data_IF_121201619947
#
_entry.id   IF_121201619947
#
_cell.length_a   1.000
_cell.length_b   1.000
_cell.length_c   1.000
_cell.angle_alpha   90.00
_cell.angle_beta   90.00
_cell.angle_gamma   90.00
#
_symmetry.space_group_name_H-M   'P 1'
#
loop_
_entity.id
_entity.type
_entity.pdbx_description
1 polymer ?
#
# COMPACT_ATOMS: atom_id res chain seq x y z
N UNK A 1 -53.72 -13.11 66.56
CA UNK A 1 -52.86 -13.12 66.95
C UNK A 1 -51.92 -12.93 65.21
N UNK A 2 -51.69 -11.45 65.10
CA UNK A 2 -50.09 -10.64 65.19
C UNK A 2 -49.39 -11.69 64.21
N UNK A 3 -49.08 -11.15 62.92
CA UNK A 3 -48.48 -9.73 62.39
C UNK A 3 -47.81 -10.09 60.79
N UNK A 4 -47.74 -8.77 60.23
CA UNK A 4 -47.04 -8.31 58.94
C UNK A 4 -45.48 -9.03 59.10
N UNK A 5 -45.41 -8.68 57.49
CA UNK A 5 -44.06 -8.27 56.89
C UNK A 5 -44.19 -7.70 55.80
N UNK A 6 -44.07 -6.23 55.69
CA UNK A 6 -43.74 -5.64 53.75
C UNK A 6 -42.71 -6.40 53.55
N UNK A 7 -42.65 -6.13 51.88
CA UNK A 7 -41.56 -5.53 51.15
C UNK A 7 -42.02 -4.75 50.16
N UNK A 8 -41.70 -3.59 50.16
CA UNK A 8 -41.78 -2.15 49.41
C UNK A 8 -40.76 -2.57 47.65
N UNK A 9 -41.30 -2.17 46.72
CA UNK A 9 -40.10 -1.58 45.82
C UNK A 9 -40.66 -0.62 44.69
N UNK A 10 -40.58 -0.02 44.35
CA UNK A 10 -41.61 0.86 43.50
C UNK A 10 -39.89 1.38 42.27
N UNK A 11 -40.77 2.24 41.82
CA UNK A 11 -40.19 3.00 40.79
C UNK A 11 -38.69 2.17 40.28
N UNK A 12 -38.56 2.40 38.40
CA UNK A 12 -38.06 3.10 37.14
C UNK A 12 -38.43 2.97 36.36
N UNK A 13 -39.47 3.83 35.47
CA UNK A 13 -39.14 4.12 34.01
C UNK A 13 -38.35 4.44 33.53
N UNK A 14 -37.28 3.52 32.98
CA UNK A 14 -36.14 4.31 31.93
C UNK A 14 -36.90 3.76 30.53
N UNK A 15 -36.91 4.93 29.53
CA UNK A 15 -37.04 5.02 28.19
C UNK A 15 -35.81 4.39 27.58
N UNK A 16 -35.69 3.50 27.06
CA UNK A 16 -34.66 3.25 25.93
C UNK A 16 -35.39 4.28 24.55
N UNK A 17 -35.01 5.60 24.50
CA UNK A 17 -34.33 6.39 23.62
C UNK A 17 -33.24 5.73 22.65
N UNK A 18 -33.56 4.73 22.22
CA UNK A 18 -32.77 5.12 20.46
C UNK A 18 -32.44 5.86 19.91
N UNK A 19 -31.30 6.90 20.09
CA UNK A 19 -30.56 7.84 19.34
C UNK A 19 -30.73 6.76 17.92
N UNK A 20 -31.23 8.22 16.65
CA UNK A 20 -31.00 7.83 15.40
C UNK A 20 -29.95 8.25 14.91
N UNK A 21 -28.85 7.64 14.84
CA UNK A 21 -27.82 7.40 14.29
C UNK A 21 -28.20 6.91 12.74
N UNK A 22 -28.92 6.91 12.18
CA UNK A 22 -28.84 7.60 10.62
C UNK A 22 -27.85 8.24 10.47
N UNK A 23 -26.71 8.31 10.53
CA UNK A 23 -25.78 8.48 9.51
C UNK A 23 -26.21 9.21 7.86
N UNK A 24 -27.16 10.38 7.73
CA UNK A 24 -27.32 10.03 6.18
C UNK A 24 -26.17 10.23 5.44
N UNK A 25 -26.28 9.41 4.01
CA UNK A 25 -25.30 9.42 3.19
C UNK A 25 -24.94 10.90 3.13
N UNK A 26 -23.75 11.65 3.50
CA UNK A 26 -23.39 12.62 2.90
C UNK A 26 -22.74 12.31 1.69
N UNK A 27 -23.72 13.36 1.05
CA UNK A 27 -23.08 13.31 -0.73
C UNK A 27 -22.02 13.73 -0.80
N UNK A 28 -21.65 13.13 -2.36
CA UNK A 28 -19.81 13.49 -2.85
C UNK A 28 -20.08 14.96 -2.66
N UNK A 29 -21.13 15.38 -3.52
CA UNK A 29 -20.80 17.20 -3.43
C UNK A 29 -21.21 17.85 -2.38
N UNK A 30 -21.55 17.65 -1.00
CA UNK A 30 -21.31 18.28 -0.26
C UNK A 30 -19.81 18.27 0.51
N UNK A 31 -19.15 17.44 -0.20
CA UNK A 31 -17.79 16.72 0.58
C UNK A 31 -16.67 17.88 -0.47
N UNK A 32 -17.22 17.99 -1.51
CA UNK A 32 -16.76 18.77 -2.52
C UNK A 32 -16.62 20.73 -1.97
N UNK A 33 -15.94 21.47 -2.80
CA UNK A 33 -15.49 22.47 -2.69
C UNK A 33 -15.11 23.16 -3.57
N UNK A 34 -15.73 23.16 -4.56
CA UNK A 34 -15.44 24.30 -6.24
C UNK A 34 -15.53 25.11 -6.21
N UNK A 35 -15.86 25.83 -5.09
CA UNK A 35 -15.50 27.33 -5.09
C UNK A 35 -14.68 27.97 -4.59
N UNK A 36 -13.74 27.29 -3.82
CA UNK A 36 -12.89 27.54 -3.05
C UNK A 36 -11.34 27.38 -3.88
N UNK A 37 -11.27 26.81 -4.96
CA UNK A 37 -10.22 26.86 -5.56
C UNK A 37 -10.59 26.97 -7.44
N UNK A 38 -9.58 27.04 -7.87
CA UNK A 38 -9.45 28.18 -8.97
C UNK A 38 -9.22 26.69 -10.15
N UNK A 39 -9.86 26.86 -11.37
CA UNK A 39 -10.18 26.39 -12.45
C UNK A 39 -8.93 26.56 -13.07
N UNK A 40 -8.08 24.81 -13.01
CA UNK A 40 -6.49 24.77 -14.11
C UNK A 40 -6.75 24.60 -15.36
N UNK A 41 -5.49 25.24 -15.82
CA UNK A 41 -5.25 25.53 -17.27
C UNK A 41 -5.31 24.77 -18.08
N UNK A 42 -4.05 23.07 -17.31
CA UNK A 42 -4.41 22.22 -18.29
C UNK A 42 -5.23 20.98 -17.36
N UNK A 43 -5.88 19.85 -18.78
CA UNK A 43 -6.88 19.13 -18.51
C UNK A 43 -5.99 18.32 -17.43
N UNK A 44 -6.70 17.67 -17.38
CA UNK A 44 -6.08 16.27 -15.98
C UNK A 44 -6.43 14.93 -16.70
N UNK A 45 -5.47 14.29 -16.85
CA UNK A 45 -4.90 12.94 -17.65
C UNK A 45 -6.65 12.18 -17.74
N UNK A 46 -7.08 11.83 -18.85
CA UNK A 46 -8.50 11.06 -19.19
C UNK A 46 -7.90 9.40 -18.73
N UNK A 47 -8.60 8.98 -18.77
CA UNK A 47 -8.85 7.38 -18.02
C UNK A 47 -7.61 6.71 -19.24
N UNK A 48 -8.56 6.98 -20.10
CA UNK A 48 -8.06 7.02 -21.47
C UNK A 48 -6.84 6.76 -21.93
N UNK A 49 -6.47 8.37 -21.54
CA UNK A 49 -4.94 8.57 -21.48
C UNK A 49 -4.13 7.73 -20.59
N UNK A 50 -4.28 7.42 -19.80
CA UNK A 50 -3.35 6.94 -18.42
C UNK A 50 -3.24 5.53 -19.04
N UNK A 51 -4.09 4.32 -19.60
CA UNK A 51 -3.87 3.39 -20.21
C UNK A 51 -3.24 3.11 -21.61
N UNK A 52 -2.94 4.79 -22.55
CA UNK A 52 -3.02 4.48 -23.40
C UNK A 52 -1.39 3.85 -23.96
N UNK A 53 -1.77 3.28 -25.17
CA UNK A 53 -0.58 2.62 -25.85
C UNK A 53 -0.29 2.86 -27.41
N UNK A 54 0.74 3.65 -28.33
CA UNK A 54 1.26 3.55 -29.75
C UNK A 54 0.89 2.13 -30.60
N UNK A 55 -0.42 1.85 -31.43
CA UNK A 55 0.10 0.75 -32.02
C UNK A 55 1.23 -0.16 -32.42
N UNK A 56 2.48 0.97 -32.51
CA UNK A 56 3.63 0.53 -32.98
C UNK A 56 4.42 -0.08 -31.91
N UNK A 57 3.93 0.50 -30.77
CA UNK A 57 4.84 -0.26 -29.29
C UNK A 57 3.84 -1.41 -29.23
N UNK A 58 2.17 -1.44 -29.40
CA UNK A 58 1.99 -3.19 -29.26
C UNK A 58 2.26 -4.11 -30.47
N UNK A 59 2.67 -3.44 -31.37
CA UNK A 59 2.97 -4.43 -32.48
C UNK A 59 4.11 -4.85 -32.04
N UNK A 60 5.12 -4.24 -31.44
CA UNK A 60 6.89 -4.67 -31.21
C UNK A 60 6.80 -5.66 -29.98
N UNK A 61 5.63 -5.33 -28.97
CA UNK A 61 5.92 -6.12 -27.66
C UNK A 61 4.91 -7.49 -28.10
N UNK A 62 3.88 -7.37 -29.05
CA UNK A 62 3.21 -8.94 -29.66
C UNK A 62 4.48 -9.71 -30.59
N UNK A 63 5.42 -9.15 -31.09
CA UNK A 63 6.90 -9.82 -31.65
C UNK A 63 7.60 -9.89 -30.63
N UNK A 64 7.62 -9.94 -29.88
CA UNK A 64 8.91 -10.36 -28.99
C UNK A 64 8.13 -11.06 -27.16
N UNK A 65 6.74 -11.15 -27.30
CA UNK A 65 5.83 -11.71 -26.75
C UNK A 65 5.64 -13.21 -27.05
N UNK A 66 4.72 -12.68 -27.63
CA UNK A 66 3.79 -13.96 -28.35
C UNK A 66 4.73 -15.19 -29.13
N UNK A 67 5.76 -14.93 -29.43
CA UNK A 67 6.27 -16.07 -30.18
C UNK A 67 6.55 -17.23 -29.26
N UNK A 68 6.38 -16.71 -27.45
CA UNK A 68 7.10 -18.21 -26.69
C UNK A 68 5.18 -19.12 -26.64
N UNK A 69 4.97 -20.14 -26.85
CA UNK A 69 4.10 -20.84 -26.58
C UNK A 69 3.72 -21.14 -25.82
N UNK A 70 4.06 -21.15 -23.99
CA UNK A 70 3.92 -21.22 -22.97
C UNK A 70 3.14 -20.14 -21.73
N UNK A 71 2.57 -19.78 -21.08
CA UNK A 71 1.77 -18.78 -20.47
C UNK A 71 2.69 -18.17 -19.45
N UNK A 72 3.69 -18.85 -19.18
CA UNK A 72 4.95 -18.78 -17.80
C UNK A 72 5.82 -17.63 -18.66
N UNK A 73 6.24 -18.22 -19.82
CA UNK A 73 7.42 -17.82 -20.64
C UNK A 73 7.03 -16.37 -21.21
N UNK A 74 5.80 -16.26 -21.79
CA UNK A 74 4.83 -14.85 -22.33
C UNK A 74 5.16 -13.82 -21.25
N UNK A 75 4.44 -14.83 -19.46
CA UNK A 75 4.97 -13.40 -18.84
C UNK A 75 5.97 -13.13 -18.77
N UNK A 76 7.26 -13.78 -18.47
CA UNK A 76 8.57 -12.77 -18.07
C UNK A 76 8.90 -12.45 -19.37
N UNK A 77 8.62 -12.80 -20.74
CA UNK A 77 8.74 -12.28 -21.68
C UNK A 77 8.75 -10.65 -21.64
N UNK A 78 6.83 -10.04 -21.15
CA UNK A 78 6.63 -8.86 -20.96
C UNK A 78 7.48 -8.41 -20.03
N UNK A 79 7.53 -8.76 -18.64
CA UNK A 79 8.83 -8.24 -18.25
C UNK A 79 9.75 -7.82 -18.17
N UNK A 80 10.67 -9.36 -19.42
CA UNK A 80 11.83 -8.35 -19.99
C UNK A 80 11.52 -7.50 -21.02
N UNK A 81 10.45 -7.54 -22.07
CA UNK A 81 10.28 -6.09 -22.44
C UNK A 81 9.94 -4.83 -22.03
N UNK A 82 9.36 -4.91 -21.17
CA UNK A 82 9.23 -3.49 -20.28
C UNK A 82 10.39 -2.97 -19.55
N UNK A 83 11.69 -4.05 -19.01
CA UNK A 83 12.68 -4.13 -18.35
C UNK A 83 14.16 -4.02 -19.47
N UNK A 84 13.43 -3.85 -20.60
CA UNK A 84 14.89 -4.17 -21.64
C UNK A 84 15.79 -2.95 -21.67
N UNK A 85 16.96 -2.90 -21.82
CA UNK A 85 17.73 -2.31 -21.61
C UNK A 85 17.59 -1.12 -23.28
N UNK A 86 18.02 -0.09 -22.71
CA UNK A 86 17.65 0.56 -24.30
C UNK A 86 19.06 2.05 -23.86
N UNK A 87 19.04 2.77 -24.70
CA UNK A 87 19.74 3.93 -24.25
C UNK A 87 20.06 4.21 -23.05
N UNK A 88 19.02 4.28 -22.13
CA UNK A 88 18.72 4.66 -20.87
C UNK A 88 18.08 3.29 -20.20
N UNK A 89 18.48 2.89 -18.97
CA UNK A 89 17.77 1.95 -17.86
C UNK A 89 16.39 2.53 -17.25
N UNK A 90 15.99 2.20 -17.39
CA UNK A 90 14.50 2.01 -16.68
C UNK A 90 14.86 2.51 -14.94
N UNK A 91 14.66 3.67 -14.59
CA UNK A 91 14.84 3.75 -13.29
C UNK A 91 13.45 4.16 -12.24
N UNK A 92 14.37 3.90 -10.82
CA UNK A 92 12.69 4.21 -10.23
C UNK A 92 13.17 5.47 -9.16
N UNK A 93 11.46 6.28 -9.78
CA UNK A 93 11.49 7.52 -9.35
C UNK A 93 10.02 7.79 -8.32
N UNK A 94 10.29 8.44 -7.11
CA UNK A 94 8.73 8.04 -5.84
C UNK A 94 7.68 9.05 -6.88
N UNK A 95 8.19 10.26 -7.61
CA UNK A 95 7.14 10.99 -8.12
C UNK A 95 6.87 10.75 -9.12
N UNK A 96 7.63 10.29 -9.86
CA UNK A 96 7.42 9.87 -11.28
C UNK A 96 5.53 9.06 -11.67
N UNK A 97 4.69 9.61 -10.99
CA UNK A 97 3.65 8.96 -11.36
C UNK A 97 2.87 9.67 -12.76
N UNK A 98 3.17 8.50 -13.75
CA UNK A 98 3.30 8.96 -15.32
C UNK A 98 2.17 7.90 -16.04
N UNK A 99 1.63 8.29 -16.82
CA UNK A 99 1.03 7.20 -17.97
C UNK A 99 1.77 6.17 -18.81
N UNK A 100 1.31 5.18 -18.78
CA UNK A 100 1.39 4.11 -19.70
C UNK A 100 2.61 4.24 -20.61
N UNK A 101 2.30 5.55 -21.58
CA UNK A 101 3.45 5.89 -22.36
C UNK A 101 4.60 7.01 -22.24
N UNK A 102 4.20 7.56 -20.85
CA UNK A 102 5.14 8.10 -20.53
C UNK A 102 5.85 7.46 -19.71
N UNK A 103 6.00 6.44 -18.86
CA UNK A 103 6.69 5.49 -18.33
C UNK A 103 7.37 4.38 -19.30
N UNK A 104 6.99 4.39 -20.56
CA UNK A 104 7.81 3.93 -21.46
C UNK A 104 9.01 4.42 -22.32
N UNK A 105 8.48 5.65 -22.24
CA UNK A 105 9.58 6.73 -23.27
C UNK A 105 10.57 7.52 -21.97
N UNK A 106 9.79 7.59 -21.11
CA UNK A 106 10.96 8.58 -19.93
C UNK A 106 11.53 7.66 -18.78
N UNK A 107 11.32 6.01 -19.46
CA UNK A 107 12.38 5.27 -18.14
C UNK A 107 12.40 5.62 -17.04
N UNK A 108 11.34 6.57 -16.45
CA UNK A 108 11.48 6.84 -14.51
C UNK A 108 9.64 6.20 -14.84
N UNK A 109 9.41 5.88 -13.33
CA UNK A 109 8.45 5.50 -12.86
C UNK A 109 8.26 4.67 -11.20
N UNK A 110 7.39 5.52 -10.74
CA UNK A 110 7.30 4.39 -9.53
C UNK A 110 6.37 3.26 -9.79
N UNK A 111 6.14 3.07 -8.22
CA UNK A 111 5.12 1.52 -8.74
C UNK A 111 3.97 1.14 -9.25
N UNK A 112 3.23 2.47 -8.79
CA UNK A 112 1.93 2.52 -9.71
C UNK A 112 2.17 2.72 -11.64
N UNK A 113 2.95 3.26 -11.43
CA UNK A 113 3.63 3.67 -13.54
C UNK A 113 3.77 2.67 -13.91
N UNK A 114 5.02 1.50 -13.45
CA UNK A 114 4.99 0.15 -13.56
C UNK A 114 3.97 -0.39 -14.13
N UNK A 115 2.85 -0.71 -12.86
CA UNK A 115 2.08 -1.75 -12.66
C UNK A 115 0.71 -1.25 -14.07
N UNK A 116 0.58 0.29 -14.07
CA UNK A 116 -0.29 0.85 -15.31
C UNK A 116 0.21 0.04 -16.59
N UNK A 117 1.87 0.35 -16.82
CA UNK A 117 2.20 -0.20 -18.17
C UNK A 117 2.24 -1.15 -18.90
N UNK A 118 2.64 -2.18 -17.26
CA UNK A 118 2.59 -3.37 -17.37
C UNK A 118 1.32 -3.99 -17.77
N UNK A 119 -0.15 -3.44 -17.35
CA UNK A 119 -1.52 -3.80 -17.24
C UNK A 119 -1.50 -3.28 -18.76
N UNK A 120 -1.35 -2.03 -19.18
CA UNK A 120 -2.02 -2.01 -20.74
C UNK A 120 -1.28 -2.59 -21.67
N UNK A 121 0.01 -2.92 -21.33
CA UNK A 121 0.94 -4.11 -22.33
C UNK A 121 0.24 -5.31 -22.42
N UNK A 122 -0.45 -5.90 -21.16
CA UNK A 122 -0.96 -7.01 -20.99
C UNK A 122 -2.43 -7.01 -21.81
N UNK A 123 -2.88 -5.96 -21.80
CA UNK A 123 -4.29 -6.29 -22.16
C UNK A 123 -4.17 -5.96 -23.57
N UNK A 124 -3.08 -5.13 -24.01
CA UNK A 124 -2.97 -4.95 -25.50
C UNK A 124 -2.14 -6.28 -26.46
N UNK A 125 -1.65 -7.42 -25.68
CA UNK A 125 -1.02 -8.35 -25.78
C UNK A 125 -2.10 -9.45 -25.63
N UNK A 126 -3.80 -9.32 -25.36
CA UNK A 126 -4.87 -10.07 -25.19
C UNK A 126 -4.82 -11.27 -24.06
N UNK A 127 -3.77 -10.52 -22.91
CA UNK A 127 -4.03 -11.45 -21.26
C UNK A 127 -4.89 -10.59 -20.53
N UNK A 128 -5.60 -11.93 -19.69
CA UNK A 128 -6.40 -11.64 -18.53
C UNK A 128 -5.62 -10.73 -17.71
N UNK A 129 -5.79 -9.49 -17.45
CA UNK A 129 -4.95 -9.09 -16.38
C UNK A 129 -6.50 -8.11 -15.24
N UNK A 130 -5.51 -8.14 -13.96
CA UNK A 130 -6.39 -8.20 -13.03
C UNK A 130 -5.89 -7.43 -11.95
N UNK A 131 -6.58 -6.21 -11.42
CA UNK A 131 -5.38 -5.57 -10.33
C UNK A 131 -6.07 -6.02 -9.33
N UNK A 132 -4.64 -5.57 -8.12
CA UNK A 132 -5.33 -6.08 -6.90
C UNK A 132 -4.84 -5.14 -5.77
N UNK A 133 -5.43 -4.61 -4.64
CA UNK A 133 -5.21 -3.53 -4.09
C UNK A 133 -4.50 -4.89 -2.73
N UNK A 134 -2.87 -4.60 -2.42
CA UNK A 134 -2.26 -5.51 -1.52
C UNK A 134 -2.37 -4.79 0.14
N UNK A 135 -3.16 -5.45 0.68
CA UNK A 135 -3.28 -4.55 2.27
C UNK A 135 -1.84 -4.63 2.62
N UNK A 136 -0.79 -4.15 2.97
CA UNK A 136 -0.06 -3.82 3.68
C UNK A 136 0.51 -3.62 4.83
N UNK A 137 0.51 -4.30 5.66
CA UNK A 137 0.72 -4.18 7.38
C UNK A 137 1.76 -2.73 7.50
N UNK A 138 1.25 -1.78 7.98
CA UNK A 138 1.41 -0.06 8.00
C UNK A 138 2.81 -0.14 8.28
N UNK A 139 4.04 0.62 7.42
CA UNK A 139 5.10 0.77 8.11
C UNK A 139 5.10 2.79 7.53
N UNK A 140 5.22 3.07 8.67
CA UNK A 140 5.21 4.54 9.11
C UNK A 140 6.31 5.16 8.68
N UNK A 141 6.17 5.84 7.57
CA UNK A 141 7.12 6.98 7.11
C UNK A 141 6.12 8.62 7.77
N UNK A 142 6.35 9.00 8.55
CA UNK A 142 5.48 10.36 9.34
C UNK A 142 6.60 11.44 7.99
N UNK A 143 6.20 11.99 6.67
CA UNK A 143 6.52 13.31 6.21
C UNK A 143 6.14 14.40 7.37
N UNK A 144 6.84 15.69 7.71
CA UNK A 144 6.68 16.98 7.99
C UNK A 144 5.03 16.83 8.59
N UNK A 145 4.80 15.82 9.69
CA UNK A 145 3.88 15.69 10.75
C UNK A 145 2.53 15.30 10.22
N UNK A 146 2.27 15.17 8.52
CA UNK A 146 1.36 14.63 7.65
C UNK A 146 2.09 13.00 6.95
N UNK A 147 0.86 12.56 7.15
CA UNK A 147 0.76 11.09 6.54
C UNK A 147 0.02 10.72 5.33
N UNK A 148 0.73 10.94 4.05
CA UNK A 148 0.07 10.59 2.64
C UNK A 148 0.59 9.28 2.15
N UNK A 149 -0.45 8.63 2.26
CA UNK A 149 -0.31 7.25 1.64
C UNK A 149 -0.71 6.96 0.27
N UNK A 150 0.40 6.22 -0.65
CA UNK A 150 0.46 5.80 -1.42
C UNK A 150 0.17 3.94 -1.30
N UNK A 151 -1.21 3.76 -1.32
CA UNK A 151 -1.23 2.02 -1.80
C UNK A 151 -0.13 1.29 -2.22
N UNK A 152 -0.56 -0.17 -2.00
CA UNK A 152 0.47 -1.11 -2.96
C UNK A 152 -0.51 -1.96 -3.70
N UNK A 153 -0.28 -1.73 -4.93
CA UNK A 153 -1.11 -2.24 -6.17
C UNK A 153 -0.03 -3.44 -6.89
N UNK A 154 -0.64 -4.50 -7.09
CA UNK A 154 0.11 -5.75 -8.01
C UNK A 154 -0.97 -5.85 -9.41
N UNK A 155 -0.43 -6.96 -9.54
CA UNK A 155 -0.85 -7.12 -10.89
C UNK A 155 -1.20 -8.67 -11.50
N UNK A 156 -2.02 -9.43 -11.37
CA UNK A 156 -2.12 -10.64 -12.01
C UNK A 156 -2.53 -10.74 -13.19
N UNK A 157 -1.69 -11.22 -14.15
CA UNK A 157 -1.89 -11.55 -15.66
C UNK A 157 -2.35 -13.21 -15.78
N UNK A 158 -3.09 -13.02 -17.20
CA UNK A 158 -3.13 -14.86 -17.41
C UNK A 158 -3.05 -14.79 -18.73
N UNK A 159 -1.82 -15.43 -19.73
CA UNK A 159 -1.67 -14.97 -20.98
C UNK A 159 -2.52 -16.08 -21.77
N UNK A 160 -3.02 -15.75 -22.42
CA UNK A 160 -4.05 -17.07 -23.85
C UNK A 160 -2.90 -18.19 -24.00
N UNK A 161 -3.52 -19.40 -23.99
CA UNK A 161 -2.49 -20.30 -24.24
C UNK A 161 -3.19 -20.34 -25.85
N UNK A 162 -1.98 -21.24 -26.57
CA UNK A 162 -2.27 -21.04 -28.24
C UNK A 162 -2.45 -22.84 -28.32
N UNK A 163 -3.32 -22.80 -28.45
CA UNK A 163 -3.86 -24.28 -28.95
C UNK A 163 -2.66 -25.17 -30.29
N UNK A 164 -1.41 -25.54 -29.76
CA UNK A 164 -1.20 -26.67 -30.98
C UNK A 164 -2.30 -28.17 -31.58
N UNK A 165 -2.56 -27.97 -32.36
CA UNK A 165 -3.30 -29.09 -32.48
C UNK A 165 -4.03 -30.46 -31.67
N UNK A 166 -2.97 -30.41 -30.61
CA UNK A 166 -2.95 -32.11 -29.78
C UNK A 166 -3.79 -31.78 -28.80
N UNK A 167 -5.48 -32.44 -29.37
CA UNK A 167 -5.97 -32.40 -28.40
C UNK A 167 -5.64 -33.28 -26.77
N UNK A 168 -5.01 -32.31 -26.02
CA UNK A 168 -4.77 -32.86 -24.19
C UNK A 168 -5.43 -31.56 -23.45
N UNK A 169 -6.07 -31.46 -22.96
CA UNK A 169 -6.46 -30.54 -21.80
C UNK A 169 -6.29 -30.62 -20.52
N UNK A 170 -4.98 -30.00 -20.11
CA UNK A 170 -4.88 -29.83 -18.82
C UNK A 170 -5.02 -28.30 -18.19
N UNK A 171 -6.25 -28.09 -17.70
CA UNK A 171 -6.45 -26.88 -16.74
C UNK A 171 -5.41 -26.74 -15.94
N UNK A 172 -4.52 -26.17 -16.23
CA UNK A 172 -3.56 -25.46 -15.11
C UNK A 172 -4.24 -23.74 -14.98
N UNK A 173 -4.27 -23.34 -13.67
CA UNK A 173 -4.38 -21.83 -13.54
C UNK A 173 -3.26 -21.13 -14.00
N UNK A 174 -2.76 -20.44 -15.25
CA UNK A 174 -1.54 -20.30 -15.80
C UNK A 174 -1.66 -18.72 -14.96
N UNK A 175 -1.76 -18.36 -13.91
CA UNK A 175 -2.01 -17.22 -13.13
C UNK A 175 -0.58 -16.18 -12.68
N UNK A 176 0.34 -15.37 -13.28
CA UNK A 176 1.43 -14.66 -13.39
C UNK A 176 1.27 -14.06 -12.19
N UNK A 177 2.05 -13.51 -11.18
CA UNK A 177 1.59 -12.40 -10.58
C UNK A 177 2.90 -11.36 -10.81
N UNK A 178 2.84 -9.94 -11.14
CA UNK A 178 3.33 -8.78 -10.96
C UNK A 178 3.22 -8.03 -10.05
N UNK A 179 4.79 -7.85 -9.53
CA UNK A 179 4.64 -7.44 -8.24
C UNK A 179 5.91 -5.92 -8.51
N UNK A 180 5.98 -4.92 -8.15
CA UNK A 180 7.08 -3.92 -8.66
C UNK A 180 7.55 -3.46 -7.05
N UNK A 181 7.41 -4.02 -6.02
CA UNK A 181 7.95 -3.19 -4.89
C UNK A 181 9.48 -3.52 -4.54
N UNK A 182 9.42 -2.62 -4.19
CA UNK A 182 11.44 -2.07 -3.41
C UNK A 182 11.37 -2.65 -2.54
N UNK A 183 12.00 -3.87 -2.65
CA UNK A 183 12.80 -4.06 -1.53
C UNK A 183 12.38 -5.01 0.01
N UNK A 184 12.46 -5.63 0.41
CA UNK A 184 12.47 -6.63 1.28
C UNK A 184 11.20 -6.57 2.43
N UNK A 185 11.17 -8.16 2.09
CA UNK A 185 9.65 -8.68 2.92
C UNK A 185 9.65 -9.86 2.51
N UNK A 186 9.71 -11.33 2.76
CA UNK A 186 8.74 -12.08 3.10
C UNK A 186 7.43 -12.08 3.42
N UNK A 187 6.62 -11.30 2.76
CA UNK A 187 5.24 -11.40 3.01
C UNK A 187 4.58 -12.34 2.58
N UNK A 188 3.96 -13.16 3.73
CA UNK A 188 3.05 -14.09 4.01
C UNK A 188 2.03 -13.38 2.89
N UNK A 189 1.14 -14.16 2.42
CA UNK A 189 0.21 -13.94 1.10
C UNK A 189 -0.66 -12.97 2.05
N UNK A 190 -0.48 -11.29 1.95
CA UNK A 190 -1.22 -10.41 2.39
C UNK A 190 -2.50 -10.45 1.77
N UNK A 191 -3.21 -10.02 2.89
CA UNK A 191 -4.56 -10.05 1.70
C UNK A 191 -5.27 -8.70 0.95
N UNK A 192 -5.60 -9.82 -0.70
CA UNK A 192 -5.64 -8.78 -1.50
C UNK A 192 -6.95 -8.93 -1.88
N UNK A 193 -7.49 -7.59 -2.20
CA UNK A 193 -8.77 -7.12 -2.68
C UNK A 193 -8.91 -7.20 -4.13
N UNK A 194 -9.48 -7.34 -5.10
CA UNK A 194 -9.63 -6.76 -6.46
C UNK A 194 -9.65 -5.61 -6.62
N UNK A 195 -9.48 -4.89 -7.73
CA UNK A 195 -9.40 -3.79 -7.67
C UNK A 195 -10.03 -3.23 -9.34
N UNK A 196 -10.70 -2.31 -9.87
CA UNK A 196 -11.28 -1.60 -10.58
C UNK A 196 -9.94 -1.23 -11.69
N UNK A 197 -10.30 -0.64 -13.19
CA UNK A 197 -9.30 0.03 -13.76
C UNK A 197 -9.81 1.69 -13.18
N UNK A 198 -10.99 2.04 -12.46
CA UNK A 198 -11.26 3.03 -12.39
C UNK A 198 -10.55 3.66 -11.10
N UNK A 199 -10.44 2.28 -10.19
CA UNK A 199 -9.90 2.28 -8.49
C UNK A 199 -8.81 2.87 -8.76
N UNK A 200 -7.43 2.49 -10.27
CA UNK A 200 -6.35 2.50 -10.18
C UNK A 200 -6.01 4.25 -11.06
N UNK A 201 -7.03 4.60 -11.65
CA UNK A 201 -7.14 6.13 -12.15
C UNK A 201 -7.06 7.24 -10.86
N UNK A 202 -8.38 6.55 -9.79
CA UNK A 202 -8.57 7.29 -8.77
C UNK A 202 -6.91 7.75 -7.80
N UNK A 203 -6.02 6.23 -7.96
CA UNK A 203 -5.22 5.91 -7.26
C UNK A 203 -3.82 7.07 -8.22
N UNK A 204 -4.36 7.00 -8.95
CA UNK A 204 -3.24 8.12 -9.67
C UNK A 204 -3.20 9.19 -9.94
N UNK A 205 -4.36 9.98 -9.50
CA UNK A 205 -4.79 11.30 -9.47
C UNK A 205 -4.48 11.24 -7.73
N UNK A 206 -4.98 10.40 -6.87
CA UNK A 206 -4.11 10.78 -5.54
C UNK A 206 -2.48 10.64 -5.35
N UNK A 207 -1.61 10.26 -6.20
CA UNK A 207 -0.48 10.66 -5.97
C UNK A 207 -0.29 11.93 -6.99
N UNK A 208 -0.43 12.32 -8.04
CA UNK A 208 -0.75 13.44 -8.48
C UNK A 208 -1.12 14.68 -7.72
N UNK A 209 -2.09 14.55 -7.00
CA UNK A 209 -2.49 15.15 -5.86
C UNK A 209 -1.55 15.45 -4.58
N UNK A 210 -1.04 14.28 -4.37
CA UNK A 210 0.15 14.60 -3.30
C UNK A 210 1.09 15.27 -3.68
N UNK A 211 1.62 14.97 -5.05
CA UNK A 211 2.71 15.22 -5.58
C UNK A 211 2.57 17.12 -5.58
N UNK A 212 0.91 17.60 -6.41
CA UNK A 212 1.15 19.06 -6.24
C UNK A 212 0.97 19.22 -5.04
N UNK A 213 0.59 19.14 -4.01
CA UNK A 213 0.50 19.27 -2.10
C UNK A 213 1.61 19.84 -1.98
N UNK A 214 3.15 18.81 -2.09
CA UNK A 214 4.17 18.71 -2.16
C UNK A 214 4.53 20.53 -2.76
N UNK A 215 4.30 20.99 -3.57
CA UNK A 215 4.78 22.10 -4.65
C UNK A 215 4.13 23.18 -4.51
N UNK A 216 3.17 22.88 -3.41
CA UNK A 216 1.73 24.02 -3.10
C UNK A 216 1.15 24.36 -3.94
N UNK A 217 0.74 23.64 -5.61
CA UNK A 217 -0.14 23.49 -6.39
C UNK A 217 -1.66 23.02 -5.77
N UNK A 218 -2.07 24.24 -5.08
CA UNK A 218 -3.60 23.35 -3.99
C UNK A 218 -4.68 23.09 -4.96
N UNK A 219 -4.74 23.88 -6.03
CA UNK A 219 -6.16 24.38 -7.26
C UNK A 219 -5.75 22.54 -8.01
N UNK A 220 -4.62 22.83 -8.26
CA UNK A 220 -4.36 21.20 -8.72
C UNK A 220 -4.68 19.79 -8.04
N UNK A 221 -3.85 20.07 -6.75
CA UNK A 221 -4.43 18.72 -6.29
C UNK A 221 -5.87 18.83 -5.76
N UNK A 222 -6.60 19.95 -5.77
CA UNK A 222 -7.79 19.96 -5.66
C UNK A 222 -8.57 19.06 -7.03
N UNK A 223 -8.33 19.71 -7.98
CA UNK A 223 -8.76 19.14 -9.24
C UNK A 223 -8.99 17.58 -9.85
N UNK A 224 -7.60 17.18 -9.02
CA UNK A 224 -7.28 15.82 -9.46
C UNK A 224 -7.83 14.91 -8.11
N UNK A 225 -7.86 15.53 -6.86
CA UNK A 225 -8.83 14.88 -5.83
C UNK A 225 -10.53 15.02 -5.99
N UNK A 226 -11.07 15.93 -6.78
CA UNK A 226 -12.25 15.70 -7.16
C UNK A 226 -12.64 14.54 -8.22
N UNK A 227 -11.41 14.61 -9.17
CA UNK A 227 -11.83 13.89 -10.63
C UNK A 227 -11.20 12.47 -9.48
N UNK A 228 -10.60 12.36 -9.04
CA UNK A 228 -10.54 10.89 -7.72
C UNK A 228 -11.51 10.54 -7.07
N UNK A 229 -12.60 11.37 -6.72
CA UNK A 229 -13.50 10.76 -6.15
C UNK A 229 -15.18 10.66 -7.09
N UNK A 230 -15.22 11.62 -7.92
CA UNK A 230 -15.68 11.54 -8.98
C UNK A 230 -15.95 9.91 -9.54
N UNK A 231 -14.41 9.71 -10.24
CA UNK A 231 -14.01 8.39 -10.84
C UNK A 231 -14.79 7.03 -10.02
N UNK A 232 -14.23 7.40 -8.74
CA UNK A 232 -14.06 6.09 -8.06
C UNK A 232 -14.42 6.60 -6.18
N UNK A 233 -15.77 7.02 -6.18
CA UNK A 233 -16.03 7.23 -4.92
C UNK A 233 -15.72 6.57 -3.61
N UNK A 234 -15.59 5.45 -3.44
CA UNK A 234 -15.48 4.23 -2.97
C UNK A 234 -13.45 3.70 -2.65
N UNK A 235 -13.00 5.17 -2.64
CA UNK A 235 -11.60 4.79 -2.47
C UNK A 235 -11.25 5.66 -1.07
N UNK A 236 -11.46 5.11 0.09
CA UNK A 236 -10.72 5.90 1.06
C UNK A 236 -9.63 6.71 1.33
N UNK A 237 -8.77 6.31 0.45
CA UNK A 237 -7.52 7.23 0.19
C UNK A 237 -7.98 8.66 -0.24
N UNK A 238 -8.45 8.78 -1.44
CA UNK A 238 -9.48 9.92 -2.04
C UNK A 238 -9.46 11.34 -1.29
N UNK A 239 -10.71 10.43 -0.47
CA UNK A 239 -11.33 10.90 0.91
C UNK A 239 -10.01 11.58 1.80
N UNK A 240 -9.29 10.95 2.54
CA UNK A 240 -8.07 11.11 3.24
C UNK A 240 -7.63 12.49 2.61
N UNK A 241 -7.10 12.14 1.83
CA UNK A 241 -5.96 13.21 0.63
C UNK A 241 -6.77 14.36 0.75
N UNK A 242 -8.13 14.73 0.25
CA UNK A 242 -8.87 15.64 0.33
C UNK A 242 -8.87 16.34 1.18
N UNK A 243 -9.00 15.87 2.23
CA UNK A 243 -9.24 16.38 4.03
C UNK A 243 -7.85 16.70 4.31
N UNK A 244 -6.60 16.26 3.98
CA UNK A 244 -5.47 16.55 4.22
C UNK A 244 -5.15 18.26 3.35
N UNK A 245 -5.65 17.97 1.96
CA UNK A 245 -5.53 19.53 1.77
C UNK A 245 -6.46 20.09 2.20
N UNK A 246 -7.90 20.24 2.55
CA UNK A 246 -8.21 21.19 3.10
C UNK A 246 -7.59 21.80 4.80
N UNK A 247 -7.10 20.47 5.24
CA UNK A 247 -6.37 21.15 6.47
C UNK A 247 -5.43 21.97 6.18
N UNK A 248 -4.60 21.91 5.00
CA UNK A 248 -3.35 22.47 4.68
C UNK A 248 -4.44 24.14 3.75
N UNK A 249 -5.00 24.15 3.81
CA UNK A 249 -6.12 25.36 3.22
C UNK A 249 -6.95 26.10 4.12
N UNK A 250 -6.81 25.67 5.99
CA UNK A 250 -7.37 26.25 6.92
C UNK A 250 -9.22 26.24 6.54
N UNK A 251 -9.60 25.08 6.08
CA UNK A 251 -10.99 24.97 6.61
C UNK A 251 -11.49 23.39 7.01
N UNK A 252 -11.23 23.59 8.31
CA UNK A 252 -11.31 22.27 9.23
C UNK A 252 -12.76 21.50 8.95
N UNK A 253 -13.36 22.63 8.85
CA UNK A 253 -15.26 21.53 8.54
C UNK A 253 -15.02 20.77 7.86
N UNK A 254 -14.69 21.02 6.23
CA UNK A 254 -14.25 19.96 5.06
C UNK A 254 -13.27 19.19 5.40
N UNK A 255 -12.76 19.40 6.10
CA UNK A 255 -11.56 18.27 6.66
C UNK A 255 -11.77 17.26 7.59
N UNK A 256 -12.86 17.77 8.25
CA UNK A 256 -13.23 16.68 9.48
C UNK A 256 -14.06 15.83 8.45
N UNK A 257 -14.81 16.37 7.92
CA UNK A 257 -16.01 15.47 6.72
C UNK A 257 -15.42 14.63 6.00
N UNK A 258 -14.54 15.28 5.29
CA UNK A 258 -13.45 14.13 4.46
C UNK A 258 -12.95 12.70 5.25
N UNK A 259 -12.80 13.34 6.17
CA UNK A 259 -11.49 12.55 7.13
C UNK A 259 -12.55 11.20 7.58
N UNK A 260 -13.91 11.74 7.73
CA UNK A 260 -15.03 10.63 8.51
C UNK A 260 -15.67 10.11 7.32
N UNK A 261 -15.44 10.61 6.02
CA UNK A 261 -15.98 10.08 4.47
C UNK A 261 -14.82 8.67 4.55
N UNK A 262 -13.28 9.05 4.83
CA UNK A 262 -12.63 8.05 4.41
C UNK A 262 -12.95 6.94 5.96
N UNK A 263 -12.69 7.44 6.80
CA UNK A 263 -13.06 6.15 7.97
C UNK A 263 -14.50 5.76 7.83
N UNK A 264 -15.39 6.14 6.97
CA UNK A 264 -16.68 5.06 6.78
C UNK A 264 -16.32 4.17 5.66
N UNK A 265 -15.57 4.45 4.96
CA UNK A 265 -15.04 3.75 3.62
C UNK A 265 -14.82 2.35 4.64
N UNK A 266 -13.40 2.64 5.34
CA UNK A 266 -12.33 2.35 6.38
C UNK A 266 -11.97 2.47 7.46
N UNK A 267 -13.03 1.82 8.28
CA UNK A 267 -13.36 2.09 9.94
C UNK A 267 -12.11 2.22 10.42
N UNK A 268 -10.83 1.33 10.34
CA UNK A 268 -9.44 1.03 10.64
C UNK A 268 -8.41 1.83 9.81
N UNK A 269 -8.78 2.37 8.72
CA UNK A 269 -7.65 3.25 8.09
C UNK A 269 -6.69 4.29 8.97
N UNK A 270 -5.44 3.96 9.15
CA UNK A 270 -4.97 3.98 10.54
C UNK A 270 -4.31 5.85 10.60
N UNK A 271 -3.68 5.85 8.75
CA UNK A 271 -2.97 7.17 8.62
C UNK A 271 -4.62 8.29 8.68
N UNK A 272 -5.98 7.76 8.17
CA UNK A 272 -6.78 8.48 8.08
C UNK A 272 -7.61 8.96 9.74
N UNK A 273 -7.11 7.93 10.43
CA UNK A 273 -6.90 8.16 12.37
C UNK A 273 -6.38 9.02 12.45
N UNK A 274 -4.73 8.99 11.90
CA UNK A 274 -3.86 9.81 12.72
C UNK A 274 -3.95 11.34 11.93
N UNK A 275 -4.49 11.49 11.14
CA UNK A 275 -4.74 12.88 10.30
C UNK A 275 -5.53 13.75 11.02
N UNK A 276 -6.39 12.83 11.51
CA UNK A 276 -8.18 13.34 12.06
C UNK A 276 -7.07 13.75 13.45
N UNK A 277 -6.83 12.62 14.14
CA UNK A 277 -6.41 12.96 15.38
C UNK A 277 -5.41 14.38 15.43
N UNK A 278 -4.29 14.71 14.04
CA UNK A 278 -3.99 16.35 14.24
C UNK A 278 -4.61 16.83 13.98
N UNK A 279 -5.42 17.20 13.18
CA UNK A 279 -6.81 18.07 12.93
C UNK A 279 -7.37 18.18 14.24
N UNK A 280 -7.66 17.57 14.97
CA UNK A 280 -8.63 17.16 16.35
C UNK A 280 -7.88 18.04 17.26
N UNK A 281 -6.30 18.11 17.33
CA UNK A 281 -5.17 18.71 18.29
C UNK A 281 -5.40 20.23 17.80
N UNK A 282 -5.38 20.53 16.64
CA UNK A 282 -5.50 22.16 16.12
C UNK A 282 -6.56 22.61 16.08
N UNK A 283 -7.32 22.03 16.52
CA UNK A 283 -9.24 22.67 16.85
C UNK A 283 -9.48 22.83 18.51
N UNK A 284 -8.21 22.18 19.09
CA UNK A 284 -8.51 21.96 20.85
C UNK A 284 -9.21 20.95 21.13
N UNK A 285 -9.45 20.11 20.20
CA UNK A 285 -10.48 18.77 20.57
C UNK A 285 -9.65 17.78 21.27
N UNK A 286 -8.68 18.05 22.15
CA UNK A 286 -7.40 17.07 23.13
C UNK A 286 -8.17 15.68 23.06
N UNK A 287 -9.17 15.85 23.99
CA UNK A 287 -9.95 14.54 24.08
C UNK A 287 -10.48 13.23 22.74
N UNK A 288 -10.96 13.73 21.80
CA UNK A 288 -11.44 13.54 20.22
C UNK A 288 -9.83 12.84 19.40
N UNK A 289 -8.62 13.68 19.97
CA UNK A 289 -7.67 13.41 19.49
C UNK A 289 -6.56 12.18 20.15
N UNK A 290 -6.94 12.14 21.64
CA UNK A 290 -6.20 10.93 22.14
C UNK A 290 -7.16 9.82 22.16
N UNK A 291 -8.07 9.74 21.77
CA UNK A 291 -8.82 9.08 21.25
C UNK A 291 -8.92 7.85 20.42
N UNK A 292 -8.54 8.59 19.17
CA UNK A 292 -8.17 8.35 18.18
C UNK A 292 -6.59 8.14 17.67
N UNK A 293 -5.61 8.66 18.31
CA UNK A 293 -3.99 7.99 18.97
C UNK A 293 -4.26 6.87 19.84
N UNK A 294 -4.93 6.70 20.38
CA UNK A 294 -5.08 5.12 21.61
C UNK A 294 -5.36 4.30 20.50
N UNK A 295 -6.36 4.08 19.49
CA UNK A 295 -6.92 3.29 18.73
C UNK A 295 -5.32 3.17 17.55
N UNK A 296 -5.11 4.27 16.84
CA UNK A 296 -3.54 3.87 16.02
C UNK A 296 -2.89 3.59 17.04
N UNK A 297 -2.41 3.53 17.85
CA UNK A 297 -1.49 2.96 18.89
C UNK A 297 -1.69 1.49 19.27
N UNK A 298 -3.13 1.50 19.63
CA UNK A 298 -3.31 -0.01 19.49
C UNK A 298 -3.02 -0.83 18.44
N UNK A 299 -3.82 -0.46 17.32
CA UNK A 299 -3.19 -0.93 15.93
C UNK A 299 -1.24 -1.57 15.48
N UNK A 300 -0.99 -0.40 15.89
CA UNK A 300 0.64 -0.56 15.71
C UNK A 300 1.08 -1.63 17.41
N UNK A 301 0.86 -1.82 18.14
CA UNK A 301 0.91 -2.40 19.15
C UNK A 301 0.43 -4.36 18.80
N UNK A 302 -0.28 -4.66 17.99
CA UNK A 302 -0.72 -5.77 17.41
C UNK A 302 -0.43 -6.10 15.89
N UNK A 303 0.74 -4.98 15.35
CA UNK A 303 0.88 -5.18 14.00
C UNK A 303 2.64 -6.01 14.28
N UNK A 304 3.20 -6.73 13.94
CA UNK A 304 5.00 -7.23 14.25
C UNK A 304 5.60 -6.48 13.15
N UNK A 305 4.94 -6.36 12.01
CA UNK A 305 5.79 -5.60 11.22
C UNK A 305 6.50 -4.58 11.60
N UNK A 306 5.14 -3.45 12.31
CA UNK A 306 5.82 -2.27 12.93
C UNK A 306 6.91 -2.60 14.45
N UNK A 307 7.30 -3.65 14.98
CA UNK A 307 8.39 -3.78 15.69
C UNK A 307 9.53 -4.06 14.62
N UNK A 308 9.52 -4.53 13.46
CA UNK A 308 10.71 -4.71 12.69
C UNK A 308 10.75 -3.62 12.35
N UNK A 309 10.08 -2.25 11.58
CA UNK A 309 10.38 -1.03 11.28
C UNK A 309 11.14 -0.27 12.61
N UNK A 310 10.32 -0.47 14.13
CA UNK A 310 11.31 0.37 14.83
C UNK A 310 12.75 -0.77 15.04
N UNK A 311 12.52 -1.95 15.14
CA UNK A 311 13.98 -2.23 15.00
C UNK A 311 15.02 -2.10 13.95
N UNK A 312 15.06 -2.05 12.88
CA UNK A 312 15.57 -1.41 11.54
C UNK A 312 15.98 0.17 11.95
N UNK A 313 15.23 0.79 12.02
CA UNK A 313 15.22 2.54 12.54
C UNK A 313 16.43 2.27 13.75
N UNK A 314 16.10 2.04 14.73
CA UNK A 314 17.33 1.55 15.73
C UNK A 314 18.20 1.24 15.72
N UNK A 315 18.89 0.29 14.34
CA UNK A 315 19.46 -0.48 13.87
C UNK A 315 20.28 0.65 13.06
N UNK A 316 19.74 1.78 12.19
CA UNK A 316 20.34 2.37 11.08
C UNK A 316 21.00 4.04 11.86
N UNK A 317 20.18 3.75 13.60
CA UNK A 317 21.02 4.70 14.37
C UNK A 317 21.64 3.81 15.66
N UNK A 318 22.47 2.52 15.15
CA UNK A 318 23.31 1.84 15.95
C UNK A 318 23.11 1.69 17.18
N UNK A 319 21.55 1.67 17.75
CA UNK A 319 20.91 1.23 19.02
C UNK A 319 20.71 0.28 19.12
N UNK A 320 21.57 -0.73 19.08
CA UNK A 320 21.43 -2.30 18.80
C UNK A 320 20.86 -2.85 20.49
N UNK A 321 20.95 -2.70 21.30
CA UNK A 321 19.74 -3.14 22.41
C UNK A 321 18.29 -2.73 22.23
N UNK A 322 17.89 -1.70 21.62
CA UNK A 322 17.03 -0.94 21.19
C UNK A 322 16.29 -2.35 19.83
N UNK A 323 17.04 -2.07 18.88
CA UNK A 323 17.18 -2.72 17.64
C UNK A 323 16.72 -4.58 17.99
N UNK A 324 17.36 -5.09 19.08
CA UNK A 324 16.99 -6.73 19.52
C UNK A 324 15.97 -6.44 20.23
N UNK A 325 15.40 -5.67 21.36
CA UNK A 325 14.17 -5.79 21.98
C UNK A 325 12.72 -5.50 21.15
N UNK A 326 12.67 -4.77 19.91
CA UNK A 326 11.93 -4.69 18.84
C UNK A 326 12.02 -5.71 18.01
N UNK A 327 12.91 -6.57 17.53
CA UNK A 327 13.02 -7.39 16.69
C UNK A 327 12.28 -8.94 17.30
N UNK A 328 12.28 -8.65 18.78
CA UNK A 328 11.78 -10.10 20.19
C UNK A 328 10.75 -9.18 20.05
N UNK A 329 10.27 -8.03 20.19
CA UNK A 329 8.55 -7.93 20.35
C UNK A 329 7.66 -8.32 18.76
N UNK A 330 8.70 -8.16 17.93
CA UNK A 330 7.80 -8.67 16.50
C UNK A 330 7.54 -10.31 16.44
N UNK A 331 8.59 -11.22 16.76
CA UNK A 331 8.73 -12.73 17.15
C UNK A 331 8.05 -13.14 18.06
N UNK A 332 7.50 -11.86 19.18
CA UNK A 332 6.20 -12.84 20.03
C UNK A 332 4.86 -12.62 19.49
N UNK A 333 5.02 -11.73 18.64
CA UNK A 333 3.77 -11.13 18.06
C UNK A 333 3.54 -12.05 16.85
N UNK A 334 4.51 -12.57 16.09
CA UNK A 334 4.41 -13.51 15.38
C UNK A 334 6.09 -14.12 15.57
N UNK A 335 6.05 -15.48 15.19
CA UNK A 335 7.44 -16.19 15.60
C UNK A 335 8.14 -16.18 14.39
N UNK A 336 7.37 -16.32 13.30
CA UNK A 336 8.04 -16.74 11.66
C UNK A 336 8.20 -15.59 11.37
N UNK A 337 7.77 -14.31 11.48
CA UNK A 337 8.58 -13.28 10.60
C UNK A 337 10.08 -13.09 10.01
N UNK A 338 10.59 -13.01 8.47
CA UNK A 338 11.33 -13.57 8.44
C UNK A 338 12.45 -12.52 8.47
N UNK A 339 11.33 -11.24 8.74
CA UNK A 339 12.27 -9.76 8.27
C UNK A 339 12.75 -9.85 10.11
N UNK A 340 11.87 -9.68 10.70
CA UNK A 340 12.36 -10.03 12.17
C UNK A 340 13.33 -10.51 12.89
N UNK A 341 13.58 -11.79 11.89
CA UNK A 341 14.82 -13.01 12.46
C UNK A 341 16.35 -12.20 11.16
N UNK A 342 15.92 -11.76 10.51
CA UNK A 342 17.15 -11.54 9.43
C UNK A 342 17.04 -9.88 10.30
N UNK A 343 16.43 -9.44 11.12
CA UNK A 343 17.10 -7.77 12.14
C UNK A 343 17.64 -8.31 13.31
N UNK A 344 17.50 -9.60 14.13
CA UNK A 344 18.14 -10.04 14.68
C UNK A 344 19.34 -10.84 14.32
N UNK A 345 19.77 -11.33 13.22
CA UNK A 345 21.31 -11.54 12.78
C UNK A 345 21.63 -10.50 12.21
N UNK A 346 21.44 -9.09 11.69
CA UNK A 346 22.43 -8.03 11.52
C UNK A 346 22.90 -7.46 13.06
N UNK A 347 21.58 -7.46 14.00
CA UNK A 347 22.40 -7.28 15.29
C UNK A 347 23.47 -8.46 15.71
N UNK A 348 23.28 -9.62 16.08
CA UNK A 348 24.43 -10.57 16.07
C UNK A 348 25.36 -10.54 15.38
N UNK A 349 25.83 -10.37 14.13
CA UNK A 349 26.63 -10.09 13.26
C UNK A 349 27.32 -8.67 13.72
N UNK A 350 27.15 -7.35 13.97
CA UNK A 350 27.43 -6.20 14.65
C UNK A 350 27.77 -6.29 16.11
N UNK A 351 27.34 -7.61 16.91
CA UNK A 351 27.82 -7.73 18.20
C UNK A 351 28.69 -9.06 18.06
N UNK A 352 29.21 -9.36 16.71
CA UNK A 352 30.24 -10.39 16.75
C UNK A 352 30.17 -11.85 17.00
N UNK A 353 28.51 -12.05 17.09
CA UNK A 353 27.92 -13.37 17.92
C UNK A 353 27.73 -14.20 16.48
N UNK A 354 28.50 -14.73 15.74
CA UNK A 354 28.16 -15.27 14.09
C UNK A 354 27.28 -16.54 14.60
N UNK A 355 27.30 -16.84 15.46
CA UNK A 355 26.58 -18.26 15.46
C UNK A 355 25.19 -18.07 15.66
N UNK A 356 24.95 -16.83 16.73
CA UNK A 356 23.36 -16.41 16.76
C UNK A 356 23.07 -15.85 15.44
N UNK A 357 23.66 -15.24 14.75
CA UNK A 357 23.47 -14.64 13.27
C UNK A 357 23.18 -15.52 12.43
N UNK A 358 23.91 -16.76 12.37
CA UNK A 358 23.40 -17.87 11.39
C UNK A 358 22.49 -18.70 12.07
N UNK A 359 22.08 -19.14 12.83
CA UNK A 359 21.12 -19.23 13.56
C UNK A 359 19.92 -18.70 13.32
N UNK A 360 20.02 -17.21 13.64
CA UNK A 360 18.92 -16.49 12.89
C UNK A 360 18.33 -16.92 11.38
N UNK A 361 19.51 -16.66 10.66
CA UNK A 361 19.33 -16.23 9.35
C UNK A 361 18.39 -18.12 8.84
N UNK A 362 19.16 -19.01 9.53
CA UNK A 362 18.67 -20.11 9.02
C UNK A 362 17.13 -20.66 9.13
N UNK A 363 16.24 -19.71 10.30
CA UNK A 363 15.09 -19.58 11.03
C UNK A 363 14.62 -18.74 9.65
N UNK A 364 14.92 -17.25 9.63
CA UNK A 364 14.85 -16.68 8.60
C UNK A 364 14.16 -17.22 6.93
N UNK A 365 15.83 -17.73 6.42
CA UNK A 365 15.27 -18.63 5.26
C UNK A 365 14.58 -19.61 5.30
N UNK A 366 13.59 -20.64 6.31
CA UNK A 366 13.07 -21.12 6.70
C UNK A 366 11.54 -20.79 6.84
N UNK A 367 11.37 -19.61 6.64
CA UNK A 367 10.53 -18.74 7.14
C UNK A 367 9.59 -17.82 5.38
N UNK A 368 10.95 -17.67 4.77
CA UNK A 368 11.05 -16.98 3.51
C UNK A 368 10.28 -17.91 2.51
N UNK A 369 9.81 -17.26 1.49
CA UNK A 369 9.37 -17.73 0.58
C UNK A 369 10.41 -17.86 -0.40
N UNK A 370 10.02 -18.68 -1.73
CA UNK A 370 11.25 -19.16 -2.44
C UNK A 370 11.58 -17.89 -3.47
N UNK A 371 12.82 -17.49 -3.36
CA UNK A 371 12.50 -16.16 -4.14
C UNK A 371 14.30 -15.52 -3.69
N UNK A 372 14.43 -14.41 -3.99
CA UNK A 372 15.26 -13.13 -3.87
C UNK A 372 15.72 -13.13 -2.34
N UNK A 373 14.89 -13.69 -1.56
CA UNK A 373 14.71 -13.52 -0.02
C UNK A 373 15.82 -14.39 0.51
N UNK A 374 15.19 -15.42 0.32
CA UNK A 374 15.74 -17.42 0.20
C UNK A 374 17.42 -16.96 -0.34
N UNK A 375 17.50 -16.68 -1.41
CA UNK A 375 19.28 -16.68 -1.59
C UNK A 375 19.68 -15.91 -1.34
N UNK A 376 19.53 -14.25 -0.55
CA UNK A 376 20.14 -13.74 0.10
C UNK A 376 20.61 -14.16 1.27
N UNK A 377 19.60 -14.41 2.13
CA UNK A 377 19.89 -15.20 3.42
C UNK A 377 20.66 -16.51 3.32
N UNK A 378 20.74 -17.47 2.43
CA UNK A 378 21.60 -18.91 1.69
C UNK A 378 23.19 -18.20 1.60
N UNK A 379 23.12 -16.61 1.00
CA UNK A 379 24.74 -16.43 0.30
C UNK A 379 25.02 -15.90 1.76
N UNK A 380 24.39 -15.02 2.96
CA UNK A 380 24.65 -14.84 4.29
C UNK A 380 25.58 -15.48 5.00
N UNK A 381 24.54 -16.92 5.14
CA UNK A 381 24.57 -18.19 5.61
C UNK A 381 26.37 -18.55 5.38
N UNK A 382 26.56 -18.94 3.97
CA UNK A 382 27.69 -19.05 3.79
C UNK A 382 28.75 -18.24 4.13
N UNK A 383 28.94 -17.48 4.01
CA UNK A 383 29.81 -16.34 4.20
C UNK A 383 30.16 -16.23 5.57
N UNK A 384 28.98 -16.65 6.66
CA UNK A 384 29.55 -16.43 7.89
C UNK A 384 29.83 -17.59 8.27
N UNK A 385 29.66 -18.76 7.50
CA UNK A 385 30.26 -20.38 7.94
C UNK A 385 31.73 -20.29 7.29
N UNK A 386 31.93 -19.61 6.58
CA UNK A 386 33.55 -19.40 5.88
C UNK A 386 34.53 -18.25 6.73
N UNK A 387 33.73 -17.79 7.65
CA UNK A 387 34.64 -16.73 8.72
C UNK A 387 34.86 -17.66 9.60
N UNK A 388 34.26 -18.30 10.07
CA UNK A 388 33.68 -19.17 11.36
C UNK A 388 34.80 -20.16 10.89
N UNK A 389 35.59 -20.64 10.28
CA UNK A 389 36.25 -21.84 9.82
C UNK A 389 37.73 -21.54 9.07
N UNK A 390 38.00 -20.15 9.34
CA UNK A 390 39.25 -19.03 9.21
C UNK A 390 39.43 -18.54 10.28
N UNK A 391 38.82 -18.56 11.67
CA UNK A 391 39.43 -18.12 12.88
C UNK A 391 40.09 -19.77 13.41
#
# INVERSE_FOLDING_TARGET
>A
MWRLILMLSALCLSACQQLPHTAEAVATEDLLNNQAFMPVAAPIETKEQIFALPDALTAEARQDVLIYGIPRDRSLALLKFIFREQQDPLQYVNNATLTALQTYEQREANCLSLTILSYSLARALGFKAQFQDVQIPEYWITRNGTSVLNGHVNLVVTPPYMQSAAKTFISADHNFLIDFERAGGSRERLPVRKISEDDIVALFYNNKAADAMLIQQFDLAYHYLQAAADIAPGVAATWNNLAVLYRQRQMPDYAERAYLQSLKLEPEHPNTMANLAILYAAMGRTQDAAALEAKVQQTRLRNPYYFVMQGNEALSQQRLADAELAFHRSIRLQPKTPEALFGLAKVAIMQHDYAAATSYLQRARLHAPAGADRRLYDHKIEMLNAVAQAD
#
